data_IF_087870232419
#
_entry.id   IF_087870232419
#
_cell.length_a   1.000
_cell.length_b   1.000
_cell.length_c   1.000
_cell.angle_alpha   90.00
_cell.angle_beta   90.00
_cell.angle_gamma   90.00
#
_symmetry.space_group_name_H-M   'P 1'
#
loop_
_entity.id
_entity.type
_entity.pdbx_description
1 polymer ?
#
# COMPACT_ATOMS: atom_id res chain seq x y z
N UNK A 1 12.47 -14.44 -10.66
CA UNK A 1 12.10 -13.09 -9.24
C UNK A 1 10.60 -13.44 -8.65
N UNK A 2 9.88 -12.53 -7.65
CA UNK A 2 8.78 -12.73 -7.47
C UNK A 2 8.56 -11.83 -8.39
N UNK A 3 7.26 -12.01 -9.18
CA UNK A 3 6.96 -10.59 -10.18
C UNK A 3 5.52 -9.69 -9.24
N UNK A 4 6.06 -8.79 -8.70
CA UNK A 4 5.20 -8.04 -8.61
C UNK A 4 4.14 -7.71 -9.85
N UNK A 5 3.27 -7.70 -9.92
CA UNK A 5 1.99 -7.10 -10.67
C UNK A 5 1.38 -6.03 -10.28
N UNK A 6 1.80 -4.85 -10.67
CA UNK A 6 1.29 -3.59 -10.70
C UNK A 6 0.28 -4.31 -11.66
N UNK A 7 -1.14 -3.99 -11.39
CA UNK A 7 -2.42 -4.18 -12.20
C UNK A 7 -3.06 -3.10 -13.33
N UNK A 8 -1.90 -3.15 -14.52
CA UNK A 8 -2.02 -2.16 -15.72
C UNK A 8 -2.54 -2.81 -16.41
N UNK A 9 -3.99 -2.79 -16.34
CA UNK A 9 -4.97 -3.42 -17.01
C UNK A 9 -4.89 -2.54 -18.56
N UNK A 10 -3.59 -2.35 -19.18
CA UNK A 10 -3.86 -2.75 -20.88
C UNK A 10 -2.37 -3.09 -21.24
N UNK A 11 -2.43 -3.90 -22.70
CA UNK A 11 -1.49 -3.90 -23.81
C UNK A 11 -1.63 -3.91 -25.00
N UNK A 12 -1.29 -3.23 -25.97
CA UNK A 12 -0.15 -3.27 -26.78
C UNK A 12 0.95 -2.57 -26.83
N UNK A 13 2.29 -3.03 -27.03
CA UNK A 13 3.22 -3.55 -27.93
C UNK A 13 4.54 -2.49 -28.38
N UNK A 14 5.58 -3.01 -28.59
CA UNK A 14 6.72 -2.12 -28.77
C UNK A 14 6.93 -1.08 -29.48
N UNK A 15 7.84 -0.11 -28.82
CA UNK A 15 8.63 0.42 -30.05
C UNK A 15 9.59 1.21 -29.02
N UNK A 16 10.93 0.88 -29.22
CA UNK A 16 11.92 1.47 -27.82
C UNK A 16 12.44 3.27 -28.85
N UNK A 17 12.09 4.28 -27.83
CA UNK A 17 12.71 5.42 -27.87
C UNK A 17 11.69 6.28 -27.48
N UNK A 18 11.06 6.71 -26.14
CA UNK A 18 10.23 7.72 -25.24
C UNK A 18 10.17 7.37 -24.17
N UNK A 19 10.42 8.68 -23.22
CA UNK A 19 10.03 8.26 -21.93
C UNK A 19 9.23 8.86 -21.61
N UNK A 20 7.67 7.87 -21.26
CA UNK A 20 6.69 8.07 -20.98
C UNK A 20 6.24 8.05 -19.90
N UNK A 21 6.14 9.09 -19.16
CA UNK A 21 5.78 9.46 -17.64
C UNK A 21 3.88 8.72 -18.03
N UNK A 22 3.97 7.20 -17.68
CA UNK A 22 2.41 7.02 -17.57
C UNK A 22 1.50 7.54 -16.36
N UNK A 23 0.55 7.93 -16.91
CA UNK A 23 -0.29 9.24 -15.73
C UNK A 23 -0.48 8.71 -14.66
N UNK A 24 -0.39 9.31 -13.63
CA UNK A 24 -0.93 9.50 -12.18
C UNK A 24 -2.57 8.85 -11.72
N UNK A 25 -2.50 7.27 -12.25
CA UNK A 25 -3.96 6.42 -12.32
C UNK A 25 -4.09 6.85 -10.67
N UNK A 26 -5.66 7.19 -10.15
CA UNK A 26 -6.18 7.34 -8.37
C UNK A 26 -7.47 6.26 -8.61
N UNK A 27 -7.14 5.39 -9.92
CA UNK A 27 -9.02 5.12 -10.21
C UNK A 27 -8.68 3.59 -9.90
N UNK A 28 -7.76 2.29 -9.08
CA UNK A 28 -7.25 1.25 -9.52
C UNK A 28 -7.96 0.27 -8.10
N UNK A 29 -8.71 0.83 -7.13
CA UNK A 29 -9.44 -0.09 -5.35
C UNK A 29 -10.65 0.78 -5.60
N UNK A 30 -11.21 -0.40 -6.85
CA UNK A 30 -12.75 -0.45 -6.08
C UNK A 30 -12.76 -1.78 -5.55
N UNK A 31 -12.97 -1.56 -4.14
CA UNK A 31 -13.84 -3.10 -3.47
C UNK A 31 -15.01 -3.82 -3.74
N UNK A 32 -14.77 -5.06 -4.14
CA UNK A 32 -16.17 -5.70 -4.44
C UNK A 32 -17.22 -5.88 -2.79
N UNK A 33 -17.60 -5.03 -2.20
CA UNK A 33 -18.90 -5.22 -1.56
C UNK A 33 -20.03 -6.14 -1.75
N UNK A 34 -19.63 -7.47 -2.11
CA UNK A 34 -20.80 -8.33 -2.22
C UNK A 34 -20.96 -9.21 -0.52
N UNK A 35 -22.34 -8.71 -0.21
CA UNK A 35 -22.99 -9.18 0.80
C UNK A 35 -23.54 -10.57 0.63
N UNK A 36 -23.53 -11.51 0.87
CA UNK A 36 -24.40 -12.49 0.81
C UNK A 36 -26.37 -12.08 1.07
N UNK A 37 -27.01 -12.81 -0.11
CA UNK A 37 -28.23 -13.21 0.36
C UNK A 37 -29.17 -13.52 1.15
N UNK A 38 -29.88 -12.94 2.36
CA UNK A 38 -30.65 -13.81 3.18
C UNK A 38 -31.82 -14.76 2.63
N UNK A 39 -31.93 -15.88 2.51
CA UNK A 39 -32.66 -16.90 2.56
C UNK A 39 -33.37 -17.01 4.20
N UNK A 40 -35.07 -16.76 3.61
CA UNK A 40 -35.87 -16.92 4.86
C UNK A 40 -37.46 -18.04 4.61
N UNK A 41 -37.20 -19.18 5.10
CA UNK A 41 -38.05 -19.77 5.35
C UNK A 41 -38.74 -20.67 6.24
N UNK A 42 -39.70 -20.15 6.49
CA UNK A 42 -41.16 -20.82 6.82
C UNK A 42 -41.37 -22.15 6.73
N UNK A 43 -42.13 -23.08 7.06
CA UNK A 43 -41.81 -23.26 8.93
C UNK A 43 -41.72 -24.76 9.11
N UNK A 44 -42.18 -25.49 10.20
CA UNK A 44 -43.10 -25.78 11.24
C UNK A 44 -43.46 -26.53 12.14
N UNK A 45 -44.19 -26.41 13.16
CA UNK A 45 -44.67 -26.71 14.36
C UNK A 45 -43.46 -28.29 14.68
N UNK A 46 -43.56 -28.02 16.43
CA UNK A 46 -44.06 -28.88 17.64
C UNK A 46 -43.86 -27.98 18.39
N UNK A 47 -45.00 -28.16 19.15
CA UNK A 47 -45.20 -27.83 20.64
C UNK A 47 -44.85 -29.22 21.31
N UNK A 48 -44.27 -28.86 22.68
CA UNK A 48 -44.44 -29.51 24.41
C UNK A 48 -44.17 -28.83 25.55
N UNK A 49 -45.13 -29.20 26.32
CA UNK A 49 -44.99 -28.18 27.97
C UNK A 49 -44.97 -28.74 29.12
N UNK A 50 -44.22 -28.28 29.84
CA UNK A 50 -43.26 -28.42 31.22
C UNK A 50 -42.78 -27.54 31.75
N UNK A 51 -43.54 -26.60 32.71
CA UNK A 51 -43.65 -26.45 34.04
C UNK A 51 -41.98 -26.45 34.38
N UNK A 52 -41.88 -25.46 35.35
CA UNK A 52 -41.29 -25.39 36.92
C UNK A 52 -40.51 -25.78 37.54
N UNK A 53 -39.39 -25.57 37.37
CA UNK A 53 -38.56 -25.32 38.72
C UNK A 53 -37.34 -23.95 38.82
N UNK A 54 -37.54 -23.26 40.00
CA UNK A 54 -36.88 -21.87 40.16
C UNK A 54 -35.50 -22.34 41.18
N UNK A 55 -34.35 -22.05 40.33
CA UNK A 55 -33.09 -22.05 41.11
C UNK A 55 -32.06 -20.59 40.82
N UNK A 56 -31.68 -20.63 42.22
CA UNK A 56 -31.06 -18.95 42.42
C UNK A 56 -29.42 -19.36 42.39
N UNK A 57 -28.66 -19.28 41.54
CA UNK A 57 -27.14 -18.86 41.80
C UNK A 57 -26.72 -17.94 41.33
N UNK A 58 -26.27 -16.80 41.76
CA UNK A 58 -24.75 -16.60 42.22
C UNK A 58 -23.53 -16.69 41.20
N UNK A 59 -23.51 -15.56 40.63
CA UNK A 59 -22.27 -15.05 40.16
C UNK A 59 -21.22 -15.85 40.15
N UNK A 60 -20.16 -16.07 39.29
CA UNK A 60 -18.81 -16.65 38.98
C UNK A 60 -18.44 -15.22 38.34
N UNK A 61 -17.55 -14.40 39.01
CA UNK A 61 -16.59 -13.47 38.28
C UNK A 61 -15.98 -14.13 36.69
N UNK A 62 -15.98 -13.52 35.86
CA UNK A 62 -15.52 -14.02 34.58
C UNK A 62 -14.34 -12.82 34.70
N UNK A 63 -13.20 -13.53 34.74
CA UNK A 63 -12.05 -13.08 34.43
C UNK A 63 -11.90 -12.44 33.01
N UNK A 64 -11.52 -10.74 32.80
CA UNK A 64 -11.75 -10.20 31.78
C UNK A 64 -10.54 -10.35 31.12
N UNK A 65 -9.74 -11.44 30.33
CA UNK A 65 -8.76 -11.41 30.03
C UNK A 65 -8.34 -9.72 29.02
N UNK A 66 -8.02 -9.26 29.27
CA UNK A 66 -7.50 -8.44 28.74
C UNK A 66 -6.11 -8.52 27.44
N UNK A 67 -6.87 -8.54 26.67
CA UNK A 67 -5.99 -9.14 25.13
C UNK A 67 -5.09 -7.46 24.74
N UNK A 68 -3.75 -7.61 25.46
CA UNK A 68 -3.15 -6.96 25.45
C UNK A 68 -2.59 -6.33 23.89
N UNK A 69 -3.17 -5.50 23.15
CA UNK A 69 -2.95 -5.08 21.50
C UNK A 69 -0.99 -4.91 21.93
N UNK A 70 0.04 -6.15 21.88
CA UNK A 70 0.99 -5.76 22.14
C UNK A 70 1.33 -4.77 20.82
N UNK A 71 1.39 -3.29 20.98
CA UNK A 71 2.38 -2.40 19.81
C UNK A 71 3.85 -2.49 20.38
N UNK A 72 4.53 -3.19 19.11
CA UNK A 72 6.05 -3.35 19.90
C UNK A 72 6.75 -2.30 20.05
N UNK A 73 7.53 -1.55 21.05
CA UNK A 73 8.27 -0.79 20.81
C UNK A 73 8.84 -0.13 19.66
N UNK A 74 9.70 1.07 19.64
CA UNK A 74 10.44 1.32 18.41
C UNK A 74 11.61 0.72 18.19
N UNK A 75 12.05 0.27 19.80
CA UNK A 75 13.71 -0.54 20.04
C UNK A 75 13.44 -1.81 19.88
N UNK A 76 12.10 -2.62 19.77
CA UNK A 76 12.10 -3.57 19.68
C UNK A 76 12.36 -4.70 18.51
N UNK A 77 13.76 -4.87 18.40
CA UNK A 77 14.47 -5.64 16.99
C UNK A 77 13.66 -6.47 16.99
N UNK A 78 13.49 -7.00 15.70
CA UNK A 78 12.52 -8.18 14.87
C UNK A 78 13.14 -8.68 13.94
N UNK A 79 13.19 -10.04 13.57
CA UNK A 79 14.01 -10.76 12.79
C UNK A 79 12.61 -10.98 11.10
N UNK A 80 12.59 -10.64 10.38
CA UNK A 80 11.99 -9.96 9.18
C UNK A 80 12.34 -10.38 7.89
N UNK A 81 11.60 -12.00 7.56
CA UNK A 81 11.40 -12.01 5.86
C UNK A 81 11.61 -11.12 5.19
N UNK A 82 12.25 -10.46 4.36
CA UNK A 82 12.59 -9.77 3.32
C UNK A 82 12.29 -10.22 1.76
N UNK A 83 11.90 -9.23 1.13
CA UNK A 83 11.71 -9.19 -0.65
C UNK A 83 11.84 -8.40 -1.38
N UNK A 84 13.25 -8.31 -1.60
CA UNK A 84 14.37 -7.47 -2.25
C UNK A 84 13.41 -7.64 -3.81
N UNK A 85 12.71 -5.92 -4.16
CA UNK A 85 11.79 -5.77 -5.66
C UNK A 85 12.25 -4.55 -5.98
N UNK A 86 12.52 -4.08 -7.55
CA UNK A 86 12.81 -3.04 -7.57
C UNK A 86 11.37 -2.02 -8.30
N UNK A 87 10.68 -1.91 -6.47
CA UNK A 87 9.62 -0.87 -6.67
C UNK A 87 9.45 -1.17 -4.84
N UNK A 88 8.69 0.09 -4.41
CA UNK A 88 9.02 1.10 -3.22
C UNK A 88 7.40 0.28 -2.59
N UNK A 89 7.18 -0.09 -1.38
CA UNK A 89 5.49 -0.75 -0.59
C UNK A 89 5.83 0.55 0.11
N UNK A 90 4.32 1.32 0.29
CA UNK A 90 4.04 2.77 1.31
C UNK A 90 2.66 1.75 2.32
N UNK A 91 3.07 2.09 3.20
CA UNK A 91 1.99 2.28 4.10
C UNK A 91 0.06 2.52 3.62
N UNK A 92 -0.14 1.37 4.15
CA UNK A 92 -2.19 1.60 3.23
C UNK A 92 -1.96 1.54 1.91
N UNK A 93 -0.76 1.07 0.79
CA UNK A 93 -1.14 0.66 -0.16
C UNK A 93 -0.99 -0.59 -0.72
N UNK A 94 -1.72 -1.33 -1.47
CA UNK A 94 -1.83 -2.78 -1.95
C UNK A 94 -1.40 -3.01 -2.89
N UNK A 95 -0.27 -4.13 -2.75
CA UNK A 95 0.40 -4.51 -3.51
C UNK A 95 0.27 -6.31 -3.95
N UNK A 96 -0.19 -6.53 -5.12
CA UNK A 96 -0.17 -7.82 -5.76
C UNK A 96 1.13 -8.33 -6.17
N UNK A 97 1.10 -9.70 -5.72
CA UNK A 97 2.78 -10.11 -6.08
C UNK A 97 2.25 -11.71 -6.85
N UNK A 98 2.55 -11.91 -7.43
CA UNK A 98 3.31 -13.11 -8.17
C UNK A 98 4.48 -14.21 -7.71
N UNK A 99 4.44 -15.23 -7.04
CA UNK A 99 5.39 -15.63 -5.94
C UNK A 99 5.45 -17.16 -7.22
N UNK A 100 7.02 -17.25 -7.53
CA UNK A 100 7.69 -18.60 -8.66
C UNK A 100 8.49 -18.91 -8.38
N UNK A 101 9.48 -17.99 -7.82
CA UNK A 101 10.95 -18.46 -7.42
C UNK A 101 10.77 -19.46 -6.27
N UNK A 102 11.89 -20.48 -6.53
CA UNK A 102 11.97 -21.37 -5.40
C UNK A 102 12.38 -20.91 -3.75
N UNK A 103 13.11 -19.90 -3.93
CA UNK A 103 13.26 -19.33 -2.71
C UNK A 103 11.66 -18.90 -1.90
N UNK A 104 11.66 -18.13 -2.74
CA UNK A 104 10.11 -17.33 -2.27
C UNK A 104 9.10 -18.19 -2.04
N UNK A 105 9.17 -19.55 -2.31
CA UNK A 105 8.29 -20.49 -2.44
C UNK A 105 8.53 -20.71 -0.89
N UNK A 106 9.45 -21.41 -0.80
CA UNK A 106 9.84 -21.57 0.46
C UNK A 106 9.34 -20.64 1.63
N UNK A 107 9.45 -19.46 1.68
CA UNK A 107 9.47 -18.26 2.11
C UNK A 107 7.56 -17.91 2.68
N UNK A 108 6.92 -18.43 1.74
CA UNK A 108 5.94 -18.59 1.64
C UNK A 108 4.97 -19.53 2.63
N UNK A 109 5.57 -21.13 2.34
CA UNK A 109 5.76 -22.09 3.14
C UNK A 109 6.00 -21.58 4.58
N UNK A 110 7.17 -20.62 5.09
CA UNK A 110 7.26 -20.10 6.46
C UNK A 110 5.87 -19.21 7.00
N UNK A 111 5.66 -18.43 5.69
CA UNK A 111 4.59 -17.35 6.37
C UNK A 111 3.25 -17.41 6.55
N UNK A 112 3.20 -18.95 6.11
CA UNK A 112 1.86 -19.40 6.32
C UNK A 112 1.80 -20.14 7.63
N UNK A 113 2.85 -20.28 8.10
CA UNK A 113 2.62 -20.79 9.58
C UNK A 113 2.69 -19.83 10.74
N UNK A 114 2.78 -18.29 10.50
CA UNK A 114 3.34 -17.21 11.44
C UNK A 114 1.82 -15.96 11.16
N UNK A 115 2.70 -15.13 11.28
CA UNK A 115 1.56 -13.48 11.20
C UNK A 115 1.42 -13.26 9.69
N UNK A 116 1.47 -14.19 8.80
CA UNK A 116 1.58 -13.69 7.62
C UNK A 116 2.27 -12.45 7.39
N UNK A 117 3.34 -11.75 7.79
CA UNK A 117 3.96 -10.67 7.35
C UNK A 117 5.36 -10.72 6.91
N UNK A 118 5.98 -10.01 5.82
CA UNK A 118 6.99 -9.77 5.46
C UNK A 118 7.29 -8.38 5.09
N UNK A 119 8.71 -8.05 5.19
CA UNK A 119 9.17 -6.93 4.19
C UNK A 119 9.32 -6.77 3.09
N UNK A 120 8.98 -5.56 2.41
CA UNK A 120 9.48 -4.76 1.08
C UNK A 120 10.45 -4.09 1.34
N UNK A 121 11.53 -4.03 0.66
CA UNK A 121 12.71 -3.66 0.25
C UNK A 121 12.93 -3.17 -0.75
N UNK A 122 13.21 -1.82 -1.19
CA UNK A 122 13.69 -1.13 -2.33
C UNK A 122 14.94 -1.79 -2.71
N UNK A 123 15.00 -2.72 -4.30
CA UNK A 123 16.48 -3.22 -4.40
C UNK A 123 16.63 -3.08 -6.01
N UNK A 124 17.46 -2.94 -6.84
CA UNK A 124 17.84 -2.65 -7.98
C UNK A 124 19.33 -2.97 -8.57
N UNK A 125 19.70 -2.94 -9.41
CA UNK A 125 20.72 -3.28 -9.77
C UNK A 125 22.03 -2.13 -9.82
N UNK A 126 21.74 -1.05 -9.48
CA UNK A 126 22.19 0.01 -9.22
C UNK A 126 22.69 0.99 -7.74
N UNK A 127 21.39 1.03 -7.66
CA UNK A 127 21.73 1.20 -5.95
C UNK A 127 21.98 0.38 -4.53
N UNK A 128 21.78 -1.04 -5.42
CA UNK A 128 22.05 -1.96 -4.50
C UNK A 128 20.49 -2.10 -3.47
N UNK A 129 20.75 -2.64 -2.22
CA UNK A 129 19.41 -2.90 -1.25
C UNK A 129 19.26 -1.39 -0.49
N UNK A 130 18.03 -0.91 -0.63
CA UNK A 130 17.83 -0.03 0.41
C UNK A 130 17.88 0.18 1.72
N UNK A 131 17.97 0.62 2.98
CA UNK A 131 17.50 0.18 4.13
C UNK A 131 16.50 0.13 4.65
N UNK A 132 15.59 1.10 4.19
CA UNK A 132 14.01 0.97 4.57
C UNK A 132 13.05 0.75 3.52
N UNK A 133 12.41 -0.02 4.51
CA UNK A 133 11.45 -1.19 3.62
C UNK A 133 9.91 -0.86 4.50
N UNK A 134 9.21 -1.41 4.11
CA UNK A 134 7.47 -1.46 4.41
C UNK A 134 6.68 -3.02 4.74
N UNK A 135 6.46 -3.00 5.89
CA UNK A 135 5.92 -4.64 5.89
C UNK A 135 4.70 -4.57 5.32
N UNK A 136 4.28 -5.70 4.38
CA UNK A 136 3.13 -6.06 3.85
C UNK A 136 2.73 -7.65 4.16
N UNK A 137 1.23 -7.05 4.29
CA UNK A 137 0.97 -8.15 5.43
C UNK A 137 0.07 -9.13 4.50
N UNK A 138 -0.48 -10.12 4.08
CA UNK A 138 -1.07 -10.81 3.17
C UNK A 138 -2.62 -10.82 3.64
N UNK A 139 -2.91 -10.12 3.22
CA UNK A 139 -4.83 -10.13 3.15
C UNK A 139 -5.22 -11.38 2.35
N UNK A 140 -4.85 -11.52 1.58
CA UNK A 140 -5.75 -12.79 0.37
C UNK A 140 -4.18 -13.28 -0.24
N UNK A 141 -4.29 -14.85 -0.25
CA UNK A 141 -3.46 -16.07 -0.85
C UNK A 141 -4.03 -16.47 -1.81
N UNK A 142 -3.32 -17.03 -2.98
CA UNK A 142 -3.92 -18.14 -3.69
C UNK A 142 -2.86 -19.27 -4.03
N UNK A 143 -2.80 -20.56 -3.49
CA UNK A 143 -2.05 -21.38 -3.92
C UNK A 143 -2.19 -21.86 -5.50
N UNK A 144 -1.41 -21.35 -6.37
CA UNK A 144 -1.40 -21.93 -8.28
C UNK A 144 -0.87 -23.76 -7.85
N UNK A 145 -1.00 -24.16 -8.90
CA UNK A 145 -0.50 -25.24 -9.39
C UNK A 145 1.61 -24.78 -9.41
N UNK A 146 2.29 -25.99 -9.49
CA UNK A 146 3.71 -25.98 -8.76
C UNK A 146 4.23 -25.27 -7.35
N UNK A 147 3.25 -24.98 -6.65
CA UNK A 147 3.01 -24.15 -5.47
C UNK A 147 3.71 -22.92 -5.91
N UNK A 148 3.21 -22.46 -6.87
CA UNK A 148 3.25 -20.55 -6.74
C UNK A 148 2.40 -20.26 -6.38
N UNK A 149 2.57 -19.08 -6.10
CA UNK A 149 1.71 -18.26 -5.08
C UNK A 149 0.62 -16.82 -5.94
N UNK A 150 -0.38 -16.64 -5.86
CA UNK A 150 -0.68 -15.26 -6.27
C UNK A 150 -1.25 -14.97 -4.84
N UNK A 151 -0.91 -13.63 -4.43
CA UNK A 151 -0.52 -12.87 -3.62
C UNK A 151 -1.11 -11.14 -3.38
N UNK A 152 -2.56 -10.84 -2.52
CA UNK A 152 -2.84 -9.86 -2.26
C UNK A 152 -2.21 -9.20 -0.84
N UNK A 153 -1.36 -8.29 -0.74
CA UNK A 153 -0.51 -7.76 0.76
C UNK A 153 -0.64 -6.20 0.92
N UNK A 154 -1.04 -5.71 1.94
CA UNK A 154 -1.25 -4.54 2.49
C UNK A 154 -0.17 -3.84 3.02
N UNK A 155 0.53 -3.07 2.32
CA UNK A 155 1.80 -1.90 3.54
C UNK A 155 0.83 -1.55 4.74
N UNK A 156 1.72 -1.74 5.58
CA UNK A 156 1.51 -1.49 7.29
C UNK A 156 2.58 -0.72 8.00
N UNK A 157 3.41 -1.05 8.62
CA UNK A 157 4.47 0.36 9.00
C UNK A 157 5.73 -0.17 8.52
N UNK A 158 6.35 0.64 8.22
CA UNK A 158 8.07 0.87 7.86
C UNK A 158 8.90 0.28 9.02
N UNK A 159 9.62 -0.12 8.14
CA UNK A 159 10.84 -0.36 9.07
C UNK A 159 12.48 -0.06 8.63
N UNK A 160 13.27 -0.12 9.73
CA UNK A 160 14.87 -0.07 9.35
C UNK A 160 15.44 -1.02 9.22
N UNK A 161 16.78 -1.54 8.36
CA UNK A 161 17.29 -2.73 8.46
C UNK A 161 18.52 -2.36 9.54
N UNK A 162 18.73 -2.93 10.63
CA UNK A 162 19.69 -2.93 11.72
C UNK A 162 20.68 -3.43 11.07
N UNK A 163 20.39 -5.28 11.01
CA UNK A 163 21.77 -6.11 10.83
C UNK A 163 20.77 -7.00 9.67
N UNK A 164 21.59 -8.13 8.87
CA UNK A 164 21.80 -8.86 7.95
C UNK A 164 21.57 -10.31 8.48
N UNK A 165 20.61 -10.76 8.88
CA UNK A 165 20.65 -12.65 9.49
C UNK A 165 20.96 -13.34 8.52
N UNK A 166 20.49 -13.63 7.33
CA UNK A 166 21.11 -14.51 6.04
C UNK A 166 20.42 -14.22 5.03
N UNK A 167 21.14 -14.53 4.24
CA UNK A 167 20.65 -14.46 2.35
C UNK A 167 20.12 -15.44 1.53
N UNK A 168 20.42 -16.31 2.34
CA UNK A 168 19.40 -17.96 2.04
C UNK A 168 18.85 -18.63 2.83
N UNK A 169 17.34 -19.26 2.40
CA UNK A 169 17.67 -19.57 0.99
C UNK A 169 16.79 -17.78 0.23
N UNK A 170 15.98 -17.44 1.57
CA UNK A 170 15.83 -16.73 1.13
C UNK A 170 16.29 -14.87 1.94
N UNK A 171 16.27 -13.49 1.60
CA UNK A 171 16.57 -12.56 2.60
C UNK A 171 16.20 -12.42 3.69
N UNK A 172 16.67 -12.51 5.16
CA UNK A 172 16.08 -12.14 6.48
C UNK A 172 17.21 -11.33 6.81
N UNK A 173 16.54 -10.38 7.97
CA UNK A 173 17.13 -9.19 8.38
C UNK A 173 16.36 -8.77 9.84
N UNK A 174 16.75 -8.25 10.86
CA UNK A 174 16.70 -7.90 12.16
C UNK A 174 16.28 -6.30 11.93
N UNK A 175 15.15 -5.80 12.06
CA UNK A 175 14.29 -4.65 11.57
C UNK A 175 14.03 -3.75 13.31
N UNK A 176 14.28 -2.62 12.87
CA UNK A 176 13.27 -1.58 14.06
C UNK A 176 12.42 -1.03 13.19
N UNK A 177 10.98 -0.62 14.23
CA UNK A 177 10.45 0.32 13.30
C UNK A 177 10.25 1.47 12.89
N UNK A 178 9.83 2.24 11.97
CA UNK A 178 10.25 3.45 11.75
C UNK A 178 8.73 4.00 11.59
N UNK A 179 9.13 4.90 12.66
CA UNK A 179 7.59 6.00 12.92
C UNK A 179 8.03 7.17 12.49
N UNK A 180 6.81 7.80 11.74
CA UNK A 180 7.44 9.68 12.11
C UNK A 180 7.56 10.36 13.13
N UNK A 181 8.94 11.50 13.30
CA UNK A 181 9.07 12.19 14.40
C UNK A 181 7.74 13.25 13.82
N UNK A 182 7.11 13.60 15.23
CA UNK A 182 6.27 15.23 15.66
C UNK A 182 6.44 16.03 14.68
N UNK A 183 5.98 16.54 13.59
CA UNK A 183 6.18 17.83 12.65
C UNK A 183 6.26 18.60 13.82
N UNK A 184 7.09 20.11 13.48
CA UNK A 184 7.41 21.15 14.45
C UNK A 184 5.70 22.28 14.63
N UNK A 185 6.26 23.32 14.48
CA UNK A 185 5.16 24.40 14.38
C UNK A 185 4.35 24.50 13.21
N UNK A 186 3.99 23.18 12.30
CA UNK A 186 4.14 23.50 10.74
C UNK A 186 2.03 22.49 10.52
N UNK A 187 1.40 23.60 9.91
CA UNK A 187 0.17 22.94 9.78
C UNK A 187 0.05 22.31 8.75
N UNK A 188 0.32 20.80 9.27
CA UNK A 188 -0.27 19.58 8.08
C UNK A 188 -1.49 19.92 7.86
N UNK A 189 -2.60 20.66 8.21
CA UNK A 189 -3.64 19.97 7.32
C UNK A 189 -4.07 21.26 6.18
N UNK A 190 -3.73 21.92 6.35
CA UNK A 190 -3.00 23.20 5.35
C UNK A 190 -2.42 23.08 3.96
N UNK A 191 -0.94 22.08 4.46
CA UNK A 191 0.17 21.42 3.99
C UNK A 191 -0.40 20.26 2.64
N UNK A 192 -1.35 19.60 3.74
CA UNK A 192 -1.78 18.45 2.92
C UNK A 192 -2.97 18.89 1.84
N UNK A 193 -3.49 19.50 2.39
CA UNK A 193 -5.28 20.55 1.68
C UNK A 193 -4.10 21.20 -0.20
N UNK A 194 -3.14 21.95 0.44
CA UNK A 194 -2.30 22.26 -0.80
C UNK A 194 -1.51 21.12 -1.84
N UNK A 195 -1.43 20.37 -1.58
CA UNK A 195 -0.59 19.10 -1.93
C UNK A 195 -2.12 18.39 -2.64
N UNK A 196 -3.15 17.78 -1.99
CA UNK A 196 -4.41 17.44 -2.82
C UNK A 196 -4.43 18.25 -3.61
N UNK A 197 -4.35 19.79 -3.61
CA UNK A 197 -4.86 20.77 -5.02
C UNK A 197 -4.14 20.95 -5.84
N UNK A 198 -2.50 20.67 -5.76
CA UNK A 198 -1.71 20.12 -7.13
C UNK A 198 -1.70 18.65 -7.23
N UNK A 199 -1.86 17.86 -6.84
CA UNK A 199 -2.47 16.68 -7.20
C UNK A 199 -3.76 16.78 -8.14
N UNK A 200 -4.88 17.24 -7.88
CA UNK A 200 -6.12 17.58 -8.72
C UNK A 200 -5.76 18.31 -9.87
N UNK A 201 -4.86 19.28 -9.74
CA UNK A 201 -4.38 20.11 -10.65
C UNK A 201 -3.38 19.14 -12.01
N UNK A 202 -2.74 18.70 -11.89
CA UNK A 202 -2.14 17.68 -12.66
C UNK A 202 -3.12 16.49 -13.20
N UNK A 203 -3.70 16.10 -12.07
CA UNK A 203 -4.78 15.10 -12.82
C UNK A 203 -5.51 15.56 -13.77
N UNK A 204 -6.06 16.81 -13.83
CA UNK A 204 -6.73 17.33 -14.86
C UNK A 204 -6.04 17.81 -15.95
N UNK A 205 -4.75 18.39 -15.91
CA UNK A 205 -4.15 18.50 -16.82
C UNK A 205 -3.37 17.74 -17.73
N UNK A 206 -3.33 16.59 -16.78
CA UNK A 206 -3.24 14.84 -17.75
C UNK A 206 -4.08 14.38 -18.00
N UNK A 207 -5.53 14.38 -17.88
CA UNK A 207 -6.59 14.51 -18.63
C UNK A 207 -7.02 14.51 -19.73
N UNK A 208 -6.88 16.47 -20.05
CA UNK A 208 -7.15 17.30 -20.90
C UNK A 208 -5.79 16.59 -22.22
N UNK A 209 -4.71 16.52 -22.22
CA UNK A 209 -3.60 15.91 -23.01
C UNK A 209 -3.89 14.85 -23.26
N UNK A 210 -4.48 13.80 -22.74
CA UNK A 210 -4.54 12.33 -22.98
C UNK A 210 -6.14 12.18 -23.51
N UNK A 211 -6.94 13.01 -23.64
CA UNK A 211 -8.53 13.38 -24.05
C UNK A 211 -8.90 12.53 -23.59
N UNK A 212 -8.91 12.76 -22.45
CA UNK A 212 -9.65 11.55 -20.97
C UNK A 212 -10.88 12.62 -21.00
N UNK A 213 -12.10 11.89 -20.45
CA UNK A 213 -12.94 12.76 -20.29
C UNK A 213 -12.93 13.04 -18.62
N UNK A 214 -13.25 14.47 -18.71
CA UNK A 214 -13.05 14.79 -17.18
C UNK A 214 -13.63 14.19 -16.31
N UNK A 215 -13.89 13.95 -15.44
CA UNK A 215 -14.25 12.74 -14.35
C UNK A 215 -14.26 13.99 -12.97
N UNK A 216 -15.15 14.08 -12.24
CA UNK A 216 -15.30 15.28 -11.26
C UNK A 216 -14.55 14.57 -10.76
N UNK A 217 -13.41 15.54 -9.89
CA UNK A 217 -12.16 14.96 -9.23
C UNK A 217 -12.70 14.84 -7.63
N UNK A 218 -12.97 13.74 -7.00
CA UNK A 218 -13.25 13.18 -6.17
C UNK A 218 -12.56 13.66 -5.12
N UNK A 219 -12.93 13.38 -3.65
CA UNK A 219 -12.02 13.62 -2.46
C UNK A 219 -11.14 12.47 -2.50
N UNK A 220 -9.77 13.17 -2.98
CA UNK A 220 -8.36 12.19 -2.72
C UNK A 220 -7.88 11.88 -1.53
N UNK A 221 -7.61 12.95 -0.74
CA UNK A 221 -7.74 12.57 1.10
C UNK A 221 -8.33 11.41 1.41
N UNK A 222 -10.03 11.50 1.46
CA UNK A 222 -11.13 10.35 1.40
C UNK A 222 -10.76 10.09 2.55
N UNK A 223 -11.11 11.46 4.08
CA UNK A 223 -10.96 11.65 5.03
C UNK A 223 -9.48 11.03 6.05
N UNK A 224 -8.25 10.86 5.12
CA UNK A 224 -6.97 10.82 5.09
C UNK A 224 -6.80 11.78 6.07
N UNK A 225 -6.00 11.53 7.26
CA UNK A 225 -4.67 12.61 7.95
C UNK A 225 -4.08 12.58 7.29
N UNK A 226 -2.97 13.61 7.72
CA UNK A 226 -1.63 14.17 7.02
C UNK A 226 -0.92 13.27 6.62
N UNK A 227 -0.91 12.46 7.62
CA UNK A 227 0.63 11.24 7.47
C UNK A 227 0.21 10.06 6.78
N UNK A 228 -1.16 9.21 7.18
CA UNK A 228 -1.62 8.43 5.82
C UNK A 228 -1.63 8.86 4.46
N UNK A 229 -2.32 10.26 4.20
CA UNK A 229 -2.31 10.92 3.00
C UNK A 229 -0.95 10.86 2.40
N UNK A 230 -0.09 11.49 2.95
CA UNK A 230 1.39 11.79 2.06
C UNK A 230 1.81 10.31 1.58
N UNK A 231 1.82 9.12 2.96
CA UNK A 231 2.04 7.99 1.72
C UNK A 231 0.98 7.23 0.58
N UNK A 232 0.22 8.04 0.80
CA UNK A 232 -0.82 7.52 -0.53
C UNK A 232 -0.53 8.73 -1.40
N UNK A 233 -0.01 9.84 -1.18
CA UNK A 233 0.74 10.84 -2.56
C UNK A 233 1.98 10.03 -2.96
N UNK A 234 3.26 9.86 -2.27
CA UNK A 234 4.38 9.43 -2.59
C UNK A 234 3.78 7.43 -3.39
N UNK A 235 2.95 6.89 -3.17
CA UNK A 235 2.94 5.76 -3.53
C UNK A 235 2.12 5.67 -4.94
N UNK A 236 1.85 7.09 -5.03
CA UNK A 236 1.27 7.49 -6.67
C UNK A 236 2.43 7.54 -7.72
N UNK A 237 3.67 7.88 -7.69
CA UNK A 237 4.66 8.79 -8.31
C UNK A 237 5.35 7.23 -9.28
N UNK A 238 4.55 6.88 -10.21
CA UNK A 238 4.92 5.67 -11.12
C UNK A 238 6.01 5.96 -11.63
N UNK A 239 6.55 5.02 -11.88
CA UNK A 239 8.07 5.19 -12.75
C UNK A 239 9.21 5.68 -11.93
N UNK A 240 8.77 6.33 -11.11
CA UNK A 240 9.93 7.30 -9.96
C UNK A 240 10.10 6.71 -8.79
N UNK A 241 11.09 5.33 -8.57
CA UNK A 241 11.11 4.00 -7.43
C UNK A 241 12.47 4.89 -6.54
N UNK A 242 13.11 5.85 -6.77
CA UNK A 242 14.38 6.40 -6.24
C UNK A 242 13.77 7.58 -5.59
N UNK A 243 12.37 8.17 -6.03
CA UNK A 243 11.82 9.40 -5.77
C UNK A 243 10.51 8.90 -4.38
N UNK A 244 10.03 7.90 -4.92
CA UNK A 244 9.33 6.97 -3.94
C UNK A 244 10.32 6.12 -2.56
N UNK A 245 11.46 5.78 -2.72
CA UNK A 245 12.10 5.80 -1.76
C UNK A 245 12.79 6.40 -1.09
N UNK A 246 12.80 7.68 -1.48
CA UNK A 246 13.27 8.91 -0.80
C UNK A 246 12.02 9.64 0.42
N UNK A 247 11.04 9.08 -0.52
CA UNK A 247 9.41 10.09 0.62
C UNK A 247 9.46 8.73 1.33
N UNK A 248 9.70 7.69 1.56
CA UNK A 248 9.52 6.13 2.43
C UNK A 248 10.43 6.59 3.18
N UNK A 249 11.63 7.13 3.19
CA UNK A 249 12.32 7.27 4.09
C UNK A 249 12.60 8.56 4.62
N UNK A 250 11.87 9.53 4.56
CA UNK A 250 11.69 11.02 5.38
C UNK A 250 11.04 10.36 6.57
N UNK A 251 11.66 10.83 7.54
CA UNK A 251 10.95 10.90 9.23
C UNK A 251 9.97 11.51 9.50
N UNK A 252 9.34 12.66 8.82
CA UNK A 252 8.70 13.89 9.06
C UNK A 252 7.54 13.84 8.30
N UNK A 253 6.47 14.13 8.30
CA UNK A 253 5.49 14.62 7.33
C UNK A 253 4.88 15.82 6.98
N UNK A 254 5.51 16.72 7.23
CA UNK A 254 5.87 18.05 7.08
C UNK A 254 6.78 18.05 6.03
N UNK A 255 7.77 17.62 5.79
CA UNK A 255 8.67 17.44 4.91
C UNK A 255 8.76 16.34 3.79
N UNK A 256 8.05 15.39 3.77
CA UNK A 256 7.28 14.90 3.20
C UNK A 256 6.71 15.40 2.13
N UNK A 257 5.05 16.16 2.49
CA UNK A 257 4.15 16.43 1.96
C UNK A 257 4.66 17.80 1.35
N UNK A 258 5.58 18.30 1.88
CA UNK A 258 6.49 19.51 0.97
C UNK A 258 7.66 19.29 0.05
N UNK A 259 7.93 17.85 -0.17
CA UNK A 259 8.21 17.43 -1.29
C UNK A 259 7.74 16.99 -2.33
N UNK A 260 6.27 16.19 -1.69
CA UNK A 260 5.31 15.55 -2.55
C UNK A 260 4.47 17.09 -3.36
N UNK A 261 4.50 18.37 -2.91
CA UNK A 261 3.92 19.32 -3.51
C UNK A 261 4.74 19.86 -4.38
N UNK A 262 6.45 19.96 -4.29
CA UNK A 262 7.41 20.12 -4.89
C UNK A 262 7.50 19.64 -6.60
N UNK A 263 7.40 18.21 -6.24
CA UNK A 263 7.17 16.84 -7.12
C UNK A 263 6.10 17.75 -8.03
N UNK A 264 5.00 17.52 -7.15
CA UNK A 264 3.78 17.50 -8.37
C UNK A 264 3.75 19.02 -9.11
N UNK A 265 3.91 20.15 -8.31
CA UNK A 265 4.62 21.68 -9.11
C UNK A 265 5.51 20.91 -10.06
N UNK A 266 6.11 20.87 -10.23
CA UNK A 266 7.30 20.19 -11.16
C UNK A 266 6.79 19.93 -12.67
N UNK A 267 6.08 18.69 -12.00
CA UNK A 267 5.22 18.10 -12.91
C UNK A 267 4.33 18.93 -14.28
N UNK A 268 3.00 19.78 -13.09
CA UNK A 268 2.01 20.24 -13.41
C UNK A 268 2.93 21.82 -14.49
N UNK A 269 4.35 22.33 -14.00
CA UNK A 269 4.82 22.94 -15.14
C UNK A 269 5.00 22.35 -16.48
N UNK A 270 5.70 21.27 -16.12
CA UNK A 270 5.76 20.44 -17.97
C UNK A 270 4.89 20.11 -18.11
N UNK A 271 3.60 19.64 -17.96
CA UNK A 271 2.72 19.40 -18.39
C UNK A 271 1.62 20.69 -19.05
N UNK A 272 1.72 21.70 -18.62
CA UNK A 272 1.55 23.25 -18.71
C UNK A 272 2.02 23.65 -20.50
N UNK A 273 3.86 23.32 -20.38
CA UNK A 273 4.28 23.51 -21.37
C UNK A 273 4.06 22.45 -22.24
N UNK A 274 4.05 21.40 -22.49
CA UNK A 274 3.24 20.45 -23.24
C UNK A 274 2.07 20.34 -23.53
N UNK A 275 0.74 21.07 -22.89
CA UNK A 275 -0.36 21.67 -23.55
C UNK A 275 -0.10 22.60 -24.30
N UNK A 276 0.53 23.63 -24.03
CA UNK A 276 0.76 24.94 -24.88
C UNK A 276 1.63 24.51 -26.37
N UNK A 277 2.54 23.86 -26.25
CA UNK A 277 2.79 22.80 -27.72
C UNK A 277 1.80 22.60 -28.49
N UNK A 278 1.13 21.19 -27.96
CA UNK A 278 0.16 20.56 -28.27
C UNK A 278 -1.55 21.76 -29.11
N UNK A 279 -1.07 22.87 -28.10
CA UNK A 279 -2.09 23.62 -28.52
C UNK A 279 -1.60 24.53 -29.93
N UNK A 280 -0.58 25.20 -30.09
CA UNK A 280 0.38 25.59 -31.41
C UNK A 280 0.01 24.16 -32.27
N UNK A 281 0.76 23.16 -32.17
CA UNK A 281 0.66 22.13 -33.21
C UNK A 281 -0.15 21.00 -32.95
N UNK A 282 -1.45 21.42 -33.73
CA UNK A 282 -2.31 20.16 -33.91
C UNK A 282 -2.35 19.15 -34.57
N UNK A 283 -2.09 18.21 -34.36
CA UNK A 283 -2.53 16.74 -35.47
C UNK A 283 -3.31 16.56 -36.34
N UNK A 284 -2.90 17.49 -37.21
CA UNK A 284 -3.88 17.09 -38.32
C UNK A 284 -3.54 15.62 -38.99
#
# INVERSE_FOLDING_TARGET
MALARVISTHKPSLNPNTTTLSALNPNNFSFLSNSPPSLASILHHRRHKRRTASLKCSASSFSEEHHNTNHPKSDDVVELPLFPLPLVLFPGAVLPLQIFELRYRIMMHTLLHTDLRFGVIYSDAVSGTAEVGCVGEIVKHERLVDDRFFLICKGQERFRVTNVVRTKPYFVAEVTWLEDRPSGEEDLEALATEVETCMKDVIRLSNRLNEKPEKEAQDLRRNLFPTPFSFFVGNTFEGAPGEQQALLELEDTATRLKREKEILRNTLNYLSAASAVKDVFPSS
#
